data_IF_136521463343
#
_entry.id   IF_136521463343
#
_cell.length_a   1.000
_cell.length_b   1.000
_cell.length_c   1.000
_cell.angle_alpha   90.00
_cell.angle_beta   90.00
_cell.angle_gamma   90.00
#
_symmetry.space_group_name_H-M   'P 1'
#
loop_
_entity.id
_entity.type
_entity.pdbx_description
1 polymer ?
#
# COMPACT_ATOMS: atom_id res chain seq x y z
N UNK A 1 6.11 2.00 -23.70
CA UNK A 1 6.83 2.08 -22.65
C UNK A 1 7.71 2.97 -22.40
N UNK A 2 7.93 3.75 -21.18
CA UNK A 2 9.34 3.95 -20.76
C UNK A 2 10.47 3.82 -21.04
N UNK A 3 11.84 3.67 -21.84
CA UNK A 3 12.63 2.86 -21.04
C UNK A 3 12.95 2.60 -19.67
N UNK A 4 13.53 1.92 -19.29
CA UNK A 4 13.87 1.43 -17.42
C UNK A 4 15.64 1.11 -17.96
N UNK A 5 16.47 2.28 -17.82
CA UNK A 5 17.82 3.01 -17.04
C UNK A 5 18.06 2.31 -15.58
N UNK A 6 19.23 1.32 -15.82
CA UNK A 6 19.98 1.19 -14.84
C UNK A 6 19.62 -0.62 -14.25
N UNK A 7 18.65 -0.99 -15.49
CA UNK A 7 18.43 -2.16 -14.66
C UNK A 7 20.02 -3.29 -15.26
N UNK A 8 19.71 -4.00 -14.13
CA UNK A 8 21.24 -4.78 -14.48
C UNK A 8 20.88 -6.42 -14.03
N UNK A 9 22.44 -6.64 -15.29
CA UNK A 9 21.78 -8.56 -16.24
C UNK A 9 23.13 -9.30 -16.17
N UNK A 10 22.91 -10.27 -15.39
CA UNK A 10 23.85 -11.38 -15.52
C UNK A 10 23.99 -12.27 -17.24
N UNK A 11 24.91 -12.59 -18.17
CA UNK A 11 24.35 -13.97 -18.70
C UNK A 11 25.17 -15.46 -18.44
N UNK A 12 24.56 -16.26 -18.16
CA UNK A 12 25.52 -17.64 -18.51
C UNK A 12 24.93 -18.66 -19.05
N UNK A 13 26.27 -18.99 -19.53
CA UNK A 13 25.82 -19.86 -20.26
C UNK A 13 25.57 -21.19 -19.57
N UNK A 14 25.07 -22.03 -20.06
CA UNK A 14 23.82 -23.42 -19.71
C UNK A 14 24.76 -24.52 -19.84
N UNK A 15 25.41 -24.32 -21.03
CA UNK A 15 26.59 -25.98 -21.79
C UNK A 15 27.57 -26.02 -20.67
N UNK A 16 27.90 -24.72 -20.65
CA UNK A 16 29.66 -24.88 -19.56
C UNK A 16 29.28 -24.38 -18.12
N UNK A 17 28.31 -24.37 -17.76
CA UNK A 17 27.46 -23.83 -16.23
C UNK A 17 28.11 -22.57 -15.81
N UNK A 18 28.43 -21.66 -16.35
CA UNK A 18 29.55 -20.31 -16.12
C UNK A 18 28.62 -18.90 -16.21
N UNK A 19 29.22 -17.88 -15.78
CA UNK A 19 28.76 -16.70 -16.04
C UNK A 19 29.32 -16.16 -17.17
N UNK A 20 29.54 -15.39 -18.12
CA UNK A 20 30.02 -15.04 -19.12
C UNK A 20 30.72 -13.72 -18.50
N UNK A 21 32.03 -13.34 -18.48
CA UNK A 21 32.95 -12.50 -18.28
C UNK A 21 33.86 -11.88 -19.63
N UNK A 22 34.10 -11.12 -19.58
CA UNK A 22 35.31 -10.05 -20.66
C UNK A 22 36.34 -10.63 -20.06
N UNK A 23 37.01 -12.07 -20.78
CA UNK A 23 38.90 -12.30 -19.94
C UNK A 23 38.55 -12.84 -18.35
N UNK A 24 38.19 -14.08 -18.63
CA UNK A 24 38.02 -15.22 -16.92
C UNK A 24 38.17 -14.77 -15.78
N UNK A 25 38.24 -13.73 -15.45
CA UNK A 25 38.94 -13.09 -14.20
C UNK A 25 37.63 -13.10 -13.10
N UNK A 26 36.66 -12.70 -13.46
CA UNK A 26 35.68 -12.85 -12.06
C UNK A 26 34.59 -13.92 -12.50
N UNK A 27 34.63 -14.54 -11.21
CA UNK A 27 33.98 -16.18 -10.80
C UNK A 27 32.69 -16.08 -11.21
N UNK A 28 31.95 -14.81 -10.48
CA UNK A 28 30.74 -14.39 -10.76
C UNK A 28 29.65 -13.87 -11.99
N UNK A 29 30.83 -13.89 -13.02
CA UNK A 29 30.57 -13.35 -14.17
C UNK A 29 30.44 -11.82 -14.47
N UNK A 30 30.09 -11.14 -15.10
CA UNK A 30 29.72 -9.46 -15.44
C UNK A 30 28.39 -8.94 -15.15
N UNK A 31 28.21 -7.97 -14.52
CA UNK A 31 26.80 -7.18 -14.39
C UNK A 31 26.91 -5.97 -15.87
N UNK A 32 26.13 -6.44 -16.45
CA UNK A 32 25.62 -5.17 -17.72
C UNK A 32 24.29 -4.70 -17.22
N UNK A 33 24.85 -3.15 -17.29
CA UNK A 33 23.42 -2.33 -16.96
C UNK A 33 22.73 -1.25 -18.56
N UNK A 34 21.75 -1.92 -18.44
CA UNK A 34 20.56 -1.09 -19.35
C UNK A 34 20.91 0.57 -19.10
N UNK A 35 21.24 1.31 -20.35
CA UNK A 35 21.36 3.10 -20.51
C UNK A 35 19.98 3.14 -20.44
N UNK A 36 19.96 5.12 -20.63
CA UNK A 36 18.84 5.52 -20.77
C UNK A 36 17.74 5.10 -21.85
N UNK A 37 17.91 4.23 -22.72
CA UNK A 37 17.51 4.21 -24.10
C UNK A 37 16.74 2.54 -23.46
N UNK A 38 17.06 1.61 -22.24
CA UNK A 38 16.91 0.86 -21.83
C UNK A 38 17.71 -0.21 -22.24
N UNK A 39 18.72 -0.05 -23.48
CA UNK A 39 19.45 -1.16 -23.94
C UNK A 39 20.61 -1.63 -23.15
N UNK A 40 21.22 -2.64 -23.54
CA UNK A 40 22.55 -3.20 -23.05
C UNK A 40 22.80 -3.51 -24.45
N UNK A 41 24.08 -3.39 -24.26
CA UNK A 41 25.09 -4.14 -25.55
C UNK A 41 25.73 -4.96 -24.28
N UNK A 42 26.37 -6.43 -24.98
CA UNK A 42 27.23 -7.24 -24.33
C UNK A 42 28.57 -7.30 -25.16
N UNK A 43 29.43 -6.64 -24.85
CA UNK A 43 30.59 -6.55 -25.73
C UNK A 43 31.23 -7.89 -25.44
N UNK A 44 31.24 -8.80 -25.59
CA UNK A 44 31.75 -9.98 -25.57
C UNK A 44 31.75 -10.88 -26.63
N UNK A 45 32.07 -11.63 -27.30
CA UNK A 45 31.77 -12.62 -28.25
C UNK A 45 31.37 -13.85 -27.89
N UNK A 46 29.82 -14.07 -28.01
CA UNK A 46 29.49 -15.56 -27.59
C UNK A 46 29.63 -17.01 -28.44
N UNK A 47 30.13 -17.68 -27.87
CA UNK A 47 30.37 -18.41 -28.50
C UNK A 47 29.32 -19.35 -28.55
N UNK A 48 29.34 -20.42 -29.97
CA UNK A 48 28.20 -21.47 -30.15
C UNK A 48 27.47 -22.12 -29.07
N UNK A 49 26.08 -22.07 -28.43
CA UNK A 49 26.08 -22.57 -27.35
C UNK A 49 24.23 -22.22 -26.72
N UNK A 50 24.00 -22.66 -25.81
CA UNK A 50 22.67 -22.01 -24.79
C UNK A 50 22.96 -21.36 -23.74
N UNK A 51 22.43 -20.23 -23.63
CA UNK A 51 22.30 -19.48 -23.00
C UNK A 51 21.52 -18.46 -21.88
N UNK A 52 21.61 -18.24 -21.25
CA UNK A 52 20.45 -17.11 -20.24
C UNK A 52 20.40 -16.34 -19.52
N UNK A 53 20.02 -14.65 -20.11
CA UNK A 53 20.09 -13.46 -19.42
C UNK A 53 19.31 -13.62 -17.81
N UNK A 54 19.51 -13.29 -17.54
CA UNK A 54 19.68 -13.17 -15.54
C UNK A 54 19.06 -11.77 -15.44
N UNK A 55 17.72 -11.02 -14.51
CA UNK A 55 17.86 -10.12 -14.53
C UNK A 55 18.21 -9.88 -13.04
N UNK A 56 19.37 -9.08 -12.97
CA UNK A 56 20.31 -8.86 -11.16
C UNK A 56 19.49 -8.20 -10.40
N UNK A 57 19.23 -7.15 -11.14
CA UNK A 57 18.82 -5.77 -10.28
C UNK A 57 17.47 -4.87 -11.04
N UNK A 58 16.39 -5.04 -10.74
CA UNK A 58 15.39 -4.30 -11.17
C UNK A 58 15.31 -2.39 -10.86
N UNK A 59 15.03 -1.78 -11.37
CA UNK A 59 14.59 -0.49 -11.30
C UNK A 59 14.09 -0.02 -10.04
N UNK A 60 14.30 0.93 -9.25
CA UNK A 60 13.31 1.01 -8.40
C UNK A 60 11.49 1.50 -8.65
N UNK A 61 11.17 0.83 -7.69
CA UNK A 61 9.29 0.58 -8.05
C UNK A 61 8.88 -0.99 -8.87
N UNK A 62 10.14 -1.81 -9.61
CA UNK A 62 9.93 -2.87 -10.07
C UNK A 62 10.29 -4.14 -9.01
N UNK A 63 10.26 -5.46 -9.31
CA UNK A 63 10.41 -6.07 -8.72
C UNK A 63 11.39 -7.34 -9.83
N UNK A 64 12.59 -8.05 -9.35
CA UNK A 64 13.30 -8.68 -10.57
C UNK A 64 12.41 -9.58 -10.75
N UNK A 65 13.09 -10.00 -12.12
CA UNK A 65 12.24 -10.73 -13.18
C UNK A 65 13.24 -12.13 -12.58
N UNK A 66 12.23 -13.12 -12.08
CA UNK A 66 12.55 -14.19 -11.53
C UNK A 66 12.76 -15.69 -12.29
N UNK A 67 12.36 -15.51 -13.64
CA UNK A 67 12.14 -16.64 -14.70
C UNK A 67 13.03 -16.04 -15.98
N UNK A 68 14.34 -16.64 -15.75
CA UNK A 68 15.43 -16.17 -16.83
C UNK A 68 15.32 -16.51 -18.10
N UNK A 69 15.39 -15.26 -19.12
CA UNK A 69 15.00 -15.87 -20.34
C UNK A 69 16.30 -16.36 -21.14
N UNK A 70 16.17 -17.56 -21.87
CA UNK A 70 16.80 -18.56 -22.66
C UNK A 70 17.41 -18.14 -24.01
N UNK A 71 18.19 -18.48 -24.56
CA UNK A 71 18.37 -17.75 -26.42
C UNK A 71 19.35 -18.73 -26.66
N UNK A 72 19.73 -18.86 -28.02
CA UNK A 72 20.54 -19.75 -28.60
C UNK A 72 21.24 -18.94 -29.20
N UNK A 73 22.81 -18.94 -29.26
CA UNK A 73 23.80 -18.67 -30.16
C UNK A 73 24.41 -19.81 -31.38
N UNK A 74 24.07 -19.67 -32.54
CA UNK A 74 23.91 -20.61 -33.49
C UNK A 74 25.77 -20.44 -34.31
N UNK A 75 25.79 -19.69 -34.26
CA UNK A 75 27.32 -18.74 -34.52
C UNK A 75 27.33 -18.44 -36.11
N UNK A 76 26.07 -18.41 -37.31
CA UNK A 76 25.60 -17.87 -38.00
C UNK A 76 24.97 -16.25 -37.48
N UNK A 77 24.05 -15.85 -36.61
CA UNK A 77 23.53 -15.07 -36.15
C UNK A 77 24.44 -13.48 -35.79
N UNK A 78 24.64 -13.02 -36.41
CA UNK A 78 25.60 -11.61 -36.36
C UNK A 78 25.20 -10.80 -34.62
N UNK A 79 23.64 -10.92 -34.76
CA UNK A 79 23.18 -10.39 -33.39
C UNK A 79 22.02 -11.09 -32.95
N UNK A 80 21.74 -11.04 -31.46
CA UNK A 80 20.58 -11.76 -30.82
C UNK A 80 19.99 -10.20 -29.98
N UNK A 81 18.65 -9.92 -30.28
CA UNK A 81 17.88 -9.43 -29.80
C UNK A 81 17.09 -9.77 -28.73
N UNK A 82 16.84 -9.86 -27.51
CA UNK A 82 15.76 -9.97 -26.47
C UNK A 82 15.61 -8.27 -25.54
N UNK A 83 13.86 -8.72 -25.74
CA UNK A 83 13.21 -8.01 -24.84
C UNK A 83 12.70 -8.68 -23.46
N UNK A 84 12.54 -7.39 -22.60
CA UNK A 84 12.62 -8.15 -20.95
C UNK A 84 11.31 -6.71 -20.92
N UNK A 85 10.21 -7.37 -20.21
CA UNK A 85 9.18 -6.54 -19.30
C UNK A 85 9.47 -6.19 -17.86
N UNK A 86 10.08 -4.83 -17.36
CA UNK A 86 9.51 -4.86 -15.83
C UNK A 86 8.40 -4.98 -15.25
N UNK A 87 8.42 -5.55 -14.46
CA UNK A 87 7.25 -5.65 -13.02
C UNK A 87 7.25 -4.60 -12.22
N UNK A 88 6.09 -3.80 -12.39
CA UNK A 88 5.67 -2.66 -11.07
C UNK A 88 5.59 -3.79 -10.03
N UNK A 89 5.70 -3.26 -9.20
CA UNK A 89 5.73 -4.22 -7.67
C UNK A 89 4.25 -3.42 -6.92
N UNK A 90 3.32 -4.94 -6.50
CA UNK A 90 1.85 -4.32 -6.21
C UNK A 90 2.16 -4.69 -4.79
N UNK A 91 0.94 -4.13 -4.15
CA UNK A 91 0.62 -4.37 -2.47
C UNK A 91 -0.55 -4.93 -2.54
N UNK A 92 -0.95 -5.42 -1.38
CA UNK A 92 -2.49 -5.69 -0.50
C UNK A 92 -2.47 -5.05 0.31
N UNK A 93 -3.55 -4.82 0.91
CA UNK A 93 -4.15 -4.27 2.10
C UNK A 93 -4.87 -5.14 2.54
N UNK A 94 -4.88 -5.84 3.56
CA UNK A 94 -5.54 -6.73 4.67
C UNK A 94 -5.97 -5.84 5.69
N UNK A 95 -7.59 -6.46 5.68
CA UNK A 95 -8.35 -5.68 6.53
C UNK A 95 -9.07 -6.89 7.84
N UNK A 96 -8.93 -5.82 9.34
CA UNK A 96 -9.57 -6.85 10.08
C UNK A 96 -10.34 -6.42 10.63
N UNK A 97 -11.85 -6.73 10.44
CA UNK A 97 -13.02 -5.98 11.04
C UNK A 97 -13.46 -6.23 12.57
N UNK A 98 -13.07 -5.17 13.40
CA UNK A 98 -14.14 -5.89 14.91
C UNK A 98 -15.31 -4.94 15.19
N UNK A 99 -15.94 -5.23 15.96
CA UNK A 99 -16.97 -4.45 16.36
C UNK A 99 -17.10 -4.51 18.11
N UNK A 100 -17.43 -3.50 19.09
CA UNK A 100 -17.76 -3.19 20.33
C UNK A 100 -19.23 -4.17 20.54
N UNK A 101 -19.34 -5.04 21.23
CA UNK A 101 -20.52 -5.32 21.88
C UNK A 101 -20.67 -5.48 23.43
N UNK A 102 -21.48 -5.13 23.98
CA UNK A 102 -21.82 -5.10 25.24
C UNK A 102 -22.24 -6.64 25.83
N UNK A 103 -21.25 -6.82 27.05
CA UNK A 103 -21.17 -8.22 27.67
C UNK A 103 -22.45 -8.35 28.84
N UNK A 104 -23.03 -9.29 28.76
CA UNK A 104 -24.04 -8.98 29.57
C UNK A 104 -25.34 -8.13 29.47
N UNK A 105 -25.15 -7.52 27.91
CA UNK A 105 -26.14 -6.42 28.08
C UNK A 105 -25.37 -5.24 28.57
N UNK A 106 -24.08 -5.01 29.29
CA UNK A 106 -23.85 -4.01 30.11
C UNK A 106 -22.78 -2.73 29.28
N UNK A 107 -23.41 -1.70 29.11
CA UNK A 107 -22.71 -0.16 29.33
C UNK A 107 -21.67 -0.18 29.39
N UNK A 108 -21.28 -0.99 30.96
CA UNK A 108 -19.97 -0.31 31.39
C UNK A 108 -18.68 -2.16 30.84
N UNK A 109 -19.39 -2.72 30.32
CA UNK A 109 -18.49 -4.48 30.01
C UNK A 109 -18.69 -3.96 28.29
N UNK A 110 -17.63 -2.88 27.90
CA UNK A 110 -17.65 -3.04 26.36
C UNK A 110 -16.12 -4.08 26.13
N UNK A 111 -16.65 -4.54 25.07
CA UNK A 111 -16.11 -5.94 24.60
C UNK A 111 -15.55 -5.61 22.91
N UNK A 112 -14.66 -6.33 22.40
CA UNK A 112 -14.80 -6.63 20.74
C UNK A 112 -14.75 -7.84 20.30
N UNK A 113 -15.54 -8.22 19.42
CA UNK A 113 -15.60 -9.03 18.54
C UNK A 113 -15.45 -8.61 17.19
N UNK A 114 -15.12 -10.64 16.47
CA UNK A 114 -14.77 -9.83 14.60
C UNK A 114 -15.74 -9.55 14.31
N UNK A 115 -16.11 -9.07 12.75
CA UNK A 115 -17.46 -8.51 12.40
C UNK A 115 -17.09 -9.29 10.94
N UNK A 116 -17.81 -9.98 10.45
CA UNK A 116 -17.61 -10.55 9.08
C UNK A 116 -18.96 -10.16 8.20
N UNK A 117 -18.69 -10.07 6.77
CA UNK A 117 -20.20 -9.74 6.32
C UNK A 117 -19.81 -7.94 5.88
N UNK A 118 -19.43 -7.42 6.19
CA UNK A 118 -18.96 -6.00 5.51
C UNK A 118 -17.92 -5.41 4.61
N UNK A 119 -18.67 -4.77 3.91
CA UNK A 119 -18.40 -4.53 2.51
C UNK A 119 -17.54 -3.04 2.44
N UNK A 120 -16.36 -2.74 1.70
CA UNK A 120 -15.31 -1.97 1.71
C UNK A 120 -15.07 -1.49 0.42
N UNK A 121 -14.95 -0.72 0.08
CA UNK A 121 -14.33 0.11 -0.94
C UNK A 121 -13.29 0.57 -0.57
N UNK A 122 -12.11 0.28 -1.85
CA UNK A 122 -10.80 0.92 -1.78
C UNK A 122 -10.54 2.12 -2.92
N UNK A 123 -10.35 3.02 -2.46
CA UNK A 123 -10.40 4.08 -3.29
C UNK A 123 -9.19 5.24 -3.75
N UNK A 124 -8.00 4.94 -4.89
CA UNK A 124 -7.03 6.14 -4.82
C UNK A 124 -7.55 7.34 -4.24
N UNK A 125 -6.41 7.84 -3.49
CA UNK A 125 -6.53 9.39 -2.67
C UNK A 125 -5.55 9.96 -3.91
N UNK A 126 -4.82 9.20 -4.98
CA UNK A 126 -4.25 10.38 -6.18
C UNK A 126 -4.41 9.56 -6.84
N UNK A 127 -3.61 10.14 -8.12
CA UNK A 127 -3.70 9.31 -9.31
C UNK A 127 -2.23 8.40 -9.15
N UNK A 128 -2.67 6.95 -9.28
CA UNK A 128 -1.72 5.46 -9.14
C UNK A 128 -1.18 5.64 -10.39
N UNK A 129 0.31 6.09 -10.23
CA UNK A 129 1.40 5.63 -11.82
C UNK A 129 2.61 4.91 -11.27
N UNK A 130 2.62 4.31 -12.55
CA UNK A 130 3.65 3.22 -11.98
C UNK A 130 5.02 4.03 -12.79
N UNK A 131 5.80 3.53 -12.38
CA UNK A 131 7.28 4.41 -12.60
C UNK A 131 7.68 4.27 -14.17
N UNK A 132 6.64 3.80 -15.22
CA UNK A 132 6.88 3.95 -16.68
C UNK A 132 5.95 5.15 -16.99
N UNK A 133 5.44 5.78 -15.77
CA UNK A 133 4.71 6.35 -16.34
C UNK A 133 3.15 6.71 -17.08
N UNK A 134 2.76 4.98 -16.98
CA UNK A 134 1.80 5.05 -16.52
C UNK A 134 0.11 5.16 -15.47
N UNK A 135 -0.31 5.61 -16.05
CA UNK A 135 -1.31 6.10 -15.07
C UNK A 135 -2.49 4.93 -15.11
N UNK A 136 -2.53 4.01 -13.59
CA UNK A 136 -3.27 2.68 -13.46
C UNK A 136 -4.47 2.54 -12.53
N UNK A 137 -4.68 4.12 -12.29
CA UNK A 137 -6.15 4.11 -11.34
C UNK A 137 -5.93 6.34 -11.49
N UNK A 138 -7.14 6.78 -11.69
CA UNK A 138 -7.88 8.07 -11.41
C UNK A 138 -7.78 8.31 -9.84
N UNK A 139 -7.28 9.71 -9.35
CA UNK A 139 -8.31 10.18 -7.92
C UNK A 139 -9.70 10.10 -7.89
N UNK A 140 -9.51 9.47 -6.56
CA UNK A 140 -10.78 8.89 -6.62
C UNK A 140 -12.05 7.41 -7.01
N UNK A 141 -10.81 7.14 -7.87
CA UNK A 141 -11.52 5.61 -8.77
C UNK A 141 -11.48 4.31 -7.41
N UNK A 142 -12.29 4.14 -7.22
CA UNK A 142 -12.91 2.61 -6.59
C UNK A 142 -12.35 1.28 -7.57
N UNK A 143 -10.87 1.22 -7.03
CA UNK A 143 -10.17 0.27 -7.47
C UNK A 143 -9.80 -1.39 -6.83
N UNK A 144 -10.91 -1.56 -5.84
CA UNK A 144 -11.21 -2.82 -5.89
C UNK A 144 -12.40 -2.72 -4.18
N UNK A 145 -13.27 -3.43 -4.21
CA UNK A 145 -14.98 -3.74 -3.40
C UNK A 145 -14.24 -5.08 -2.95
N UNK A 146 -14.11 -5.18 -1.29
CA UNK A 146 -14.40 -6.07 -0.49
C UNK A 146 -14.71 -6.58 0.44
N UNK A 147 -15.02 -7.79 0.81
CA UNK A 147 -16.44 -8.52 1.88
C UNK A 147 -15.34 -9.12 2.96
N UNK A 148 -15.98 -8.59 4.14
CA UNK A 148 -14.96 -9.42 5.18
C UNK A 148 -15.28 -11.22 5.06
N UNK A 149 -14.64 -12.10 5.51
CA UNK A 149 -15.48 -13.58 5.73
C UNK A 149 -16.06 -13.35 7.03
N UNK A 150 -16.21 -14.68 7.39
CA UNK A 150 -16.76 -14.77 9.25
C UNK A 150 -15.89 -14.93 10.41
N UNK A 151 -14.58 -14.36 9.93
CA UNK A 151 -13.11 -14.15 10.99
C UNK A 151 -12.55 -12.77 10.90
N UNK A 152 -14.04 -12.00 10.18
CA UNK A 152 -13.76 -10.97 10.11
C UNK A 152 -12.49 -10.28 8.99
N UNK A 153 -11.91 -11.18 8.39
CA UNK A 153 -10.86 -10.57 7.37
C UNK A 153 -11.38 -10.61 6.09
N UNK A 154 -10.28 -9.66 5.01
CA UNK A 154 -10.68 -9.55 4.17
C UNK A 154 -9.08 -9.11 3.31
N UNK A 155 -8.66 -9.53 2.44
CA UNK A 155 -7.62 -8.92 1.77
C UNK A 155 -8.01 -8.01 0.08
N UNK A 156 -7.42 -7.27 0.11
CA UNK A 156 -7.41 -6.52 -1.65
C UNK A 156 -7.12 -7.80 -2.33
N UNK A 157 -7.44 -7.59 -4.21
CA UNK A 157 -6.35 -7.98 -5.29
C UNK A 157 -5.25 -7.36 -5.16
N UNK A 158 -4.19 -7.97 -6.27
CA UNK A 158 -3.25 -6.91 -5.95
C UNK A 158 -3.15 -5.44 -6.69
N UNK A 159 -2.92 -4.23 -6.39
CA UNK A 159 -2.61 -2.67 -6.10
C UNK A 159 -1.68 -2.79 -6.75
N UNK A 160 -1.46 -1.33 -7.69
CA UNK A 160 -0.37 -0.76 -7.81
C UNK A 160 0.21 -0.09 -6.81
N UNK A 161 1.73 -0.07 -6.12
CA UNK A 161 1.72 0.89 -5.52
C UNK A 161 1.33 2.45 -5.12
N UNK A 162 0.80 2.53 -4.38
CA UNK A 162 0.71 4.41 -3.67
C UNK A 162 -0.72 4.68 -2.73
N UNK A 163 -1.14 5.56 -2.34
CA UNK A 163 -1.58 5.80 -1.85
C UNK A 163 -3.34 5.66 -1.54
N UNK A 164 -4.08 4.85 -0.77
CA UNK A 164 -5.36 4.42 -0.89
C UNK A 164 -6.24 4.98 0.18
N UNK A 165 -7.73 4.98 -0.10
CA UNK A 165 -8.45 5.38 1.03
C UNK A 165 -9.39 4.24 1.25
N UNK A 166 -9.40 3.40 2.19
CA UNK A 166 -10.24 2.45 2.70
C UNK A 166 -11.52 2.90 3.32
N UNK A 167 -12.90 2.78 2.90
CA UNK A 167 -14.11 3.05 3.15
C UNK A 167 -15.21 1.95 3.51
N UNK A 168 -15.81 1.79 4.30
CA UNK A 168 -16.60 1.12 4.87
C UNK A 168 -17.53 1.40 4.04
N UNK A 169 -18.69 1.08 3.58
CA UNK A 169 -20.21 1.02 2.88
C UNK A 169 -20.75 1.14 3.53
N UNK A 170 -21.30 0.19 4.45
CA UNK A 170 -22.39 0.30 5.26
C UNK A 170 -21.88 -0.68 6.83
N UNK A 171 -22.58 -0.07 7.87
CA UNK A 171 -22.25 -0.82 9.03
C UNK A 171 -24.06 -1.32 9.76
N UNK A 172 -24.30 -2.47 10.29
CA UNK A 172 -25.17 -2.90 11.12
C UNK A 172 -25.94 -2.09 11.78
N UNK A 173 -27.28 -1.73 11.76
CA UNK A 173 -28.18 -0.71 12.48
C UNK A 173 -27.54 -0.10 14.29
N UNK A 174 -26.87 -1.17 14.71
CA UNK A 174 -26.44 -1.24 15.93
C UNK A 174 -24.77 -0.34 16.06
N UNK A 175 -24.39 -0.04 14.62
CA UNK A 175 -23.07 0.38 14.94
C UNK A 175 -22.92 1.95 14.15
N UNK A 176 -21.91 2.51 14.53
CA UNK A 176 -21.90 3.59 13.80
C UNK A 176 -20.45 2.91 12.80
N UNK A 177 -20.84 3.95 11.66
CA UNK A 177 -19.93 3.19 10.47
C UNK A 177 -18.67 4.16 10.48
N UNK A 178 -17.50 3.30 10.61
CA UNK A 178 -15.94 3.51 11.04
C UNK A 178 -15.59 4.97 9.93
N UNK A 179 -14.89 5.46 10.18
CA UNK A 179 -14.21 6.69 9.76
C UNK A 179 -13.32 5.65 8.65
N UNK A 180 -12.88 6.84 7.59
CA UNK A 180 -12.18 6.04 6.32
C UNK A 180 -10.90 6.08 7.00
N UNK A 181 -9.86 4.99 6.34
CA UNK A 181 -8.76 5.04 6.51
C UNK A 181 -7.88 5.32 5.57
N UNK A 182 -6.80 6.02 5.58
CA UNK A 182 -6.02 6.13 5.08
C UNK A 182 -4.75 5.05 5.05
N UNK A 183 -4.18 4.56 3.43
CA UNK A 183 -3.80 3.34 3.79
C UNK A 183 -1.98 4.07 2.27
N UNK A 184 -1.04 4.01 2.53
CA UNK A 184 -0.01 4.00 1.56
C UNK A 184 0.44 2.33 1.56
N UNK A 185 0.81 1.80 0.07
CA UNK A 185 1.12 1.14 -0.55
C UNK A 185 2.84 1.65 -1.26
N UNK A 186 3.95 1.28 -0.49
CA UNK A 186 5.14 1.98 -0.32
C UNK A 186 6.45 0.32 -1.34
N UNK A 187 6.70 1.12 -2.50
CA UNK A 187 8.07 0.37 -2.34
C UNK A 187 8.51 -0.73 -1.42
N UNK A 188 8.56 -2.16 -1.25
CA UNK A 188 9.53 -2.53 0.03
C UNK A 188 10.81 -3.11 -0.75
N UNK A 189 11.47 -3.86 -1.33
CA UNK A 189 12.30 -4.52 -2.12
C UNK A 189 11.85 -5.23 -3.18
N UNK A 190 12.91 -5.16 -4.53
CA UNK A 190 12.97 -5.95 -5.39
C UNK A 190 12.74 -7.40 -5.47
N UNK A 191 12.65 -8.27 -4.48
CA UNK A 191 12.63 -9.53 -4.16
C UNK A 191 11.35 -9.96 -4.00
N UNK A 192 10.72 -8.78 -3.35
CA UNK A 192 9.31 -8.95 -2.89
C UNK A 192 8.22 -8.38 -3.88
N UNK A 193 7.44 -9.60 -4.35
CA UNK A 193 6.43 -9.96 -5.50
C UNK A 193 5.27 -8.86 -5.37
N UNK A 194 4.61 -8.66 -3.64
CA UNK A 194 3.58 -8.32 -3.10
C UNK A 194 3.90 -8.15 -2.02
N UNK A 195 3.83 -6.51 -1.43
CA UNK A 195 4.52 -5.78 -0.35
C UNK A 195 2.19 -6.08 0.80
N UNK A 196 2.72 -6.14 2.05
CA UNK A 196 1.54 -6.45 2.85
C UNK A 196 1.37 -5.00 3.06
N UNK A 197 -0.11 -4.48 3.58
CA UNK A 197 -0.50 -4.00 4.57
C UNK A 197 -1.36 -3.93 5.29
N UNK A 198 -1.13 -4.33 6.34
CA UNK A 198 -2.44 -4.82 7.26
C UNK A 198 -3.11 -3.57 8.30
N UNK A 199 -4.53 -3.24 8.66
CA UNK A 199 -5.24 -2.25 9.27
C UNK A 199 -6.28 -2.73 10.04
N UNK A 200 -6.97 -2.73 11.06
CA UNK A 200 -7.63 -2.86 12.18
C UNK A 200 -8.86 -1.60 11.61
N UNK A 201 -9.91 -1.94 11.56
CA UNK A 201 -11.34 -1.08 11.62
C UNK A 201 -12.82 -1.34 12.65
N UNK A 202 -12.35 -0.97 13.56
CA UNK A 202 -13.29 -1.03 14.72
C UNK A 202 -14.69 -0.19 14.33
N UNK A 203 -15.91 -0.94 14.31
CA UNK A 203 -17.24 -0.05 14.40
C UNK A 203 -17.64 -0.20 15.96
N UNK A 204 -17.89 1.11 16.69
CA UNK A 204 -18.69 1.68 17.71
C UNK A 204 -19.65 1.18 17.91
N UNK A 205 -20.51 0.72 18.76
CA UNK A 205 -21.77 1.02 19.05
C UNK A 205 -22.58 2.28 19.05
N UNK A 206 -23.42 2.02 18.18
CA UNK A 206 -23.88 3.50 18.91
C UNK A 206 -24.92 3.43 20.32
N UNK A 207 -24.37 5.02 20.87
CA UNK A 207 -25.18 5.15 22.20
C UNK A 207 -26.78 5.96 22.07
N UNK A 208 -27.62 5.77 22.43
CA UNK A 208 -28.69 6.11 21.94
C UNK A 208 -28.75 7.51 23.57
N UNK A 209 -28.15 8.64 23.30
CA UNK A 209 -28.22 9.96 24.08
C UNK A 209 -30.01 10.22 24.28
N UNK A 210 -30.56 9.65 22.95
CA UNK A 210 -32.16 10.24 23.19
C UNK A 210 -32.72 9.48 24.28
N UNK A 211 -31.97 8.31 24.99
CA UNK A 211 -32.51 7.59 26.45
C UNK A 211 -31.87 8.37 27.93
N UNK A 212 -31.14 9.07 27.65
CA UNK A 212 -30.58 10.06 28.54
C UNK A 212 -31.92 10.89 28.44
N UNK A 213 -33.09 10.99 29.88
CA UNK A 213 -34.61 11.52 29.48
C UNK A 213 -34.68 13.33 29.18
N UNK A 214 -35.66 13.22 28.47
CA UNK A 214 -36.21 14.98 28.36
C UNK A 214 -35.24 15.50 30.09
N UNK A 215 -34.86 16.38 30.37
CA UNK A 215 -33.92 17.27 30.93
C UNK A 215 -35.47 17.75 31.34
N UNK A 216 -35.59 17.57 33.08
CA UNK A 216 -36.86 18.32 33.32
C UNK A 216 -36.89 19.80 33.13
N UNK A 217 -38.00 19.96 32.80
CA UNK A 217 -38.90 21.48 32.30
C UNK A 217 -38.77 21.83 33.73
N UNK A 218 -37.78 21.96 33.94
CA UNK A 218 -37.57 22.79 35.56
C UNK A 218 -37.32 24.47 34.86
N UNK A 219 -38.64 25.00 34.69
CA UNK A 219 -38.20 26.68 34.05
C UNK A 219 -37.29 27.27 35.27
N UNK A 220 -36.32 27.32 35.19
CA UNK A 220 -35.09 28.46 35.32
C UNK A 220 -34.16 28.26 33.95
N UNK A 221 -34.52 29.44 33.07
CA UNK A 221 -33.47 29.53 32.17
C UNK A 221 -32.39 30.26 32.52
N UNK A 222 -31.90 30.45 33.97
CA UNK A 222 -31.00 31.10 34.35
C UNK A 222 -29.72 29.90 34.60
N UNK A 223 -29.66 29.21 34.76
CA UNK A 223 -28.70 28.26 35.05
C UNK A 223 -27.91 27.91 33.82
N UNK A 224 -28.13 28.18 32.44
CA UNK A 224 -27.79 27.80 30.87
C UNK A 224 -26.72 28.67 30.61
N UNK A 225 -26.98 29.93 30.92
CA UNK A 225 -25.80 31.32 30.56
C UNK A 225 -25.27 31.29 31.29
N UNK A 226 -25.39 31.04 33.18
CA UNK A 226 -24.46 31.12 34.02
C UNK A 226 -23.20 30.05 33.80
N UNK A 227 -23.29 29.10 33.15
CA UNK A 227 -22.52 28.26 33.27
C UNK A 227 -21.30 28.41 31.32
N UNK A 228 -22.34 28.66 30.67
CA UNK A 228 -21.66 29.31 29.30
C UNK A 228 -20.44 30.35 29.81
N UNK A 229 -21.43 31.21 30.51
CA UNK A 229 -20.39 32.52 31.01
C UNK A 229 -18.68 32.10 31.21
N UNK A 230 -19.49 30.97 32.54
CA UNK A 230 -17.91 30.30 33.25
C UNK A 230 -17.39 29.83 32.12
N UNK A 231 -17.71 29.07 31.22
CA UNK A 231 -16.42 28.32 30.18
C UNK A 231 -16.06 29.06 29.22
N UNK A 232 -16.74 30.98 28.88
CA UNK A 232 -16.12 31.27 28.02
C UNK A 232 -14.76 32.57 29.11
N UNK A 233 -15.27 32.70 30.24
CA UNK A 233 -13.99 33.41 31.12
C UNK A 233 -12.81 32.83 31.23
N UNK A 234 -12.86 31.45 31.67
CA UNK A 234 -12.10 29.87 31.02
C UNK A 234 -11.14 30.61 29.75
N UNK A 235 -11.49 30.26 29.45
CA UNK A 235 -11.17 30.31 27.83
C UNK A 235 -10.55 31.77 27.22
N UNK A 236 -10.92 32.96 27.67
CA UNK A 236 -10.09 34.30 27.91
C UNK A 236 -8.92 34.28 28.81
N UNK A 237 -9.05 33.69 29.90
CA UNK A 237 -7.60 33.34 31.01
C UNK A 237 -6.55 32.45 30.67
N UNK A 238 -7.15 31.77 29.85
CA UNK A 238 -5.75 30.65 29.20
C UNK A 238 -5.20 31.16 28.14
N UNK A 239 -6.26 32.26 27.22
CA UNK A 239 -5.66 32.61 26.00
C UNK A 239 -4.44 33.70 26.74
N UNK A 240 -4.97 34.95 27.84
CA UNK A 240 -4.12 36.07 28.50
C UNK A 240 -2.58 35.33 29.18
N UNK A 241 -2.86 34.06 29.43
CA UNK A 241 -1.71 33.28 30.31
C UNK A 241 -0.81 32.68 29.11
N UNK A 242 -1.47 32.50 28.25
CA UNK A 242 -0.03 32.07 26.50
C UNK A 242 0.27 33.34 26.03
N UNK A 243 -0.20 34.14 26.12
CA UNK A 243 0.27 35.61 25.26
C UNK A 243 1.62 36.07 26.43
N UNK A 244 1.00 36.14 27.79
CA UNK A 244 2.40 36.71 28.48
C UNK A 244 3.39 35.71 28.66
N UNK A 245 3.29 34.39 28.64
CA UNK A 245 4.77 33.54 28.56
C UNK A 245 5.77 33.55 26.88
N UNK A 246 4.73 34.06 26.24
CA UNK A 246 5.83 34.81 24.84
C UNK A 246 6.51 35.62 24.92
N UNK A 247 6.53 36.73 25.87
CA UNK A 247 7.11 38.16 25.98
C UNK A 247 7.66 38.14 27.26
N UNK A 248 8.20 36.68 27.34
CA UNK A 248 9.15 36.80 28.75
C UNK A 248 10.90 36.14 27.89
#
# INVERSE_FOLDING_TARGET
SIPTEQTQYKVKSLDLNRYVSDGMKKKDGEVYETDRDGRIVIPVKLQQGTYQLEEFKAPKGYVVAKEPQQFKVDGETASITLEQKDMPQKGKITIKKIGEYKHNDNWADIREKVMGGIDFDIIALADIITPDGTVRAEKGQVVDTVRTDFNGNVSSKPLYLGPYNVVEKDAPVEYRIAEPINVALVYGDQNVDIVEKQINILNRLKRNIDSLGETPKTGDESGVNTILLVMLLSLTVMAVTAVLFRLR
#
